data_IF_845982789776
#
_entry.id   IF_845982789776
#
_cell.length_a   1.000
_cell.length_b   1.000
_cell.length_c   1.000
_cell.angle_alpha   90.00
_cell.angle_beta   90.00
_cell.angle_gamma   90.00
#
_symmetry.space_group_name_H-M   'P 1'
#
loop_
_entity.id
_entity.type
_entity.pdbx_description
1 polymer ?
#
# COMPACT_ATOMS: atom_id res chain seq x y z
N UNK A 1 -36.96 -9.09 -22.19
CA UNK A 1 -36.84 -9.84 -20.86
C UNK A 1 -36.29 -8.81 -19.90
N UNK A 2 -36.07 -7.41 -20.48
CA UNK A 2 -35.65 -6.19 -19.26
C UNK A 2 -36.56 -5.38 -18.25
N UNK A 3 -37.87 -5.82 -18.23
CA UNK A 3 -39.21 -5.30 -17.30
C UNK A 3 -39.04 -5.77 -15.97
N UNK A 4 -37.87 -6.24 -14.84
CA UNK A 4 -37.89 -6.87 -13.87
C UNK A 4 -36.57 -6.14 -12.99
N UNK A 5 -35.90 -5.27 -13.56
CA UNK A 5 -34.77 -4.37 -12.54
C UNK A 5 -35.39 -2.82 -13.12
N UNK A 6 -36.37 -2.24 -13.20
CA UNK A 6 -36.95 -1.25 -13.17
C UNK A 6 -37.57 -0.40 -12.13
N UNK A 7 -37.05 0.41 -11.25
CA UNK A 7 -36.87 0.53 -10.01
C UNK A 7 -38.72 1.64 -10.11
N UNK A 8 -39.31 1.54 -9.16
CA UNK A 8 -41.30 2.31 -9.60
C UNK A 8 -40.45 3.76 -9.74
N UNK A 9 -39.58 4.56 -9.47
CA UNK A 9 -39.39 5.62 -9.71
C UNK A 9 -39.05 5.92 -11.41
N UNK A 10 -38.22 4.74 -11.73
CA UNK A 10 -37.92 4.25 -13.48
C UNK A 10 -39.25 4.62 -14.07
N UNK A 11 -40.05 3.81 -13.88
CA UNK A 11 -41.20 3.86 -14.36
C UNK A 11 -42.58 5.23 -14.96
N UNK A 12 -42.16 5.58 -13.52
CA UNK A 12 -42.89 7.36 -13.56
C UNK A 12 -42.40 7.74 -14.53
N UNK A 13 -40.57 8.19 -14.18
CA UNK A 13 -40.54 9.24 -15.46
C UNK A 13 -40.96 8.69 -16.71
N UNK A 14 -41.26 7.61 -16.96
CA UNK A 14 -41.40 7.01 -18.58
C UNK A 14 -42.76 7.76 -18.99
N UNK A 15 -43.67 7.86 -17.44
CA UNK A 15 -45.50 8.38 -18.12
C UNK A 15 -45.06 9.79 -18.13
N UNK A 16 -44.69 10.38 -17.42
CA UNK A 16 -44.16 11.87 -17.46
C UNK A 16 -44.47 12.22 -18.69
N UNK A 17 -43.46 11.70 -19.99
CA UNK A 17 -42.90 11.62 -20.94
C UNK A 17 -43.99 12.64 -21.79
N UNK A 18 -45.35 12.72 -22.05
CA UNK A 18 -46.18 12.79 -22.54
C UNK A 18 -46.56 14.37 -22.34
N UNK A 19 -46.24 15.43 -21.65
CA UNK A 19 -46.49 16.84 -21.51
C UNK A 19 -45.14 17.75 -21.50
N UNK A 20 -44.16 17.57 -22.77
CA UNK A 20 -43.46 18.07 -23.55
C UNK A 20 -43.12 19.31 -23.09
N UNK A 21 -42.92 19.92 -21.70
CA UNK A 21 -42.22 21.02 -20.99
C UNK A 21 -41.16 20.13 -19.81
N UNK A 22 -41.97 19.72 -19.22
CA UNK A 22 -40.77 19.15 -17.96
C UNK A 22 -39.35 17.99 -17.87
N UNK A 23 -39.61 16.97 -19.36
CA UNK A 23 -39.15 15.56 -19.68
C UNK A 23 -37.50 16.39 -20.33
N UNK A 24 -37.48 17.02 -21.12
CA UNK A 24 -35.73 17.66 -21.53
C UNK A 24 -35.63 18.40 -20.19
N UNK A 25 -35.94 18.71 -19.25
CA UNK A 25 -35.01 19.48 -17.89
C UNK A 25 -35.06 18.58 -16.98
N UNK A 26 -35.99 17.38 -16.71
CA UNK A 26 -35.43 16.23 -16.44
C UNK A 26 -34.38 15.60 -16.57
N UNK A 27 -34.23 15.66 -18.04
CA UNK A 27 -33.66 14.80 -18.64
C UNK A 27 -31.86 15.34 -18.45
N UNK A 28 -31.95 16.50 -18.90
CA UNK A 28 -30.76 17.12 -18.97
C UNK A 28 -30.19 17.20 -17.16
N UNK A 29 -31.16 17.59 -16.39
CA UNK A 29 -30.84 17.13 -14.82
C UNK A 29 -30.04 15.83 -14.58
N UNK A 30 -30.83 14.61 -14.54
CA UNK A 30 -29.84 13.13 -14.94
C UNK A 30 -29.19 12.96 -15.86
N UNK A 31 -28.81 13.51 -16.92
CA UNK A 31 -27.64 13.62 -17.44
C UNK A 31 -26.54 14.15 -17.16
N UNK A 32 -26.79 15.47 -16.30
CA UNK A 32 -25.52 16.63 -15.97
C UNK A 32 -25.15 15.77 -14.68
N UNK A 33 -26.04 15.11 -13.26
CA UNK A 33 -26.20 14.27 -12.28
C UNK A 33 -25.17 13.19 -12.62
N UNK A 34 -25.30 12.08 -13.76
CA UNK A 34 -24.48 11.15 -14.14
C UNK A 34 -23.26 11.81 -14.72
N UNK A 35 -23.27 12.79 -15.83
CA UNK A 35 -21.67 13.01 -15.82
C UNK A 35 -20.82 13.85 -15.20
N UNK A 36 -21.42 14.67 -13.97
CA UNK A 36 -20.79 14.71 -13.33
C UNK A 36 -20.20 13.97 -11.74
N UNK A 37 -21.32 12.84 -11.62
CA UNK A 37 -20.15 11.19 -11.14
C UNK A 37 -19.62 10.67 -11.24
N UNK A 38 -19.99 10.13 -12.65
CA UNK A 38 -18.49 9.43 -13.30
C UNK A 38 -17.60 10.42 -13.84
N UNK A 39 -17.65 11.57 -13.80
CA UNK A 39 -16.31 12.64 -14.12
C UNK A 39 -15.51 12.42 -12.38
N UNK A 40 -16.31 12.46 -11.29
CA UNK A 40 -15.80 12.64 -10.25
C UNK A 40 -15.51 11.11 -9.88
N UNK A 41 -15.87 10.34 -10.37
CA UNK A 41 -15.68 8.47 -10.45
C UNK A 41 -14.21 8.60 -10.86
N UNK A 42 -14.20 8.94 -12.15
CA UNK A 42 -12.67 8.99 -12.99
C UNK A 42 -11.90 9.47 -12.88
N UNK A 43 -12.04 10.75 -12.89
CA UNK A 43 -11.23 12.06 -12.40
C UNK A 43 -11.28 12.40 -11.11
N UNK A 44 -12.05 12.63 -10.56
CA UNK A 44 -11.76 12.86 -9.08
C UNK A 44 -10.62 12.40 -7.99
N UNK A 45 -9.43 12.38 -8.02
CA UNK A 45 -8.42 11.81 -7.35
C UNK A 45 -8.58 11.28 -6.34
N UNK A 46 -9.14 10.23 -6.02
CA UNK A 46 -9.97 9.70 -4.83
C UNK A 46 -8.58 10.10 -3.21
N UNK A 47 -10.37 10.72 -2.61
CA UNK A 47 -8.80 10.69 -1.36
C UNK A 47 -7.81 9.96 -0.27
N UNK A 48 -7.86 8.53 -1.26
CA UNK A 48 -7.21 7.32 -0.93
C UNK A 48 -6.04 7.60 -1.54
N UNK A 49 -6.18 8.10 -3.08
CA UNK A 49 -4.46 8.33 -3.21
C UNK A 49 -3.74 9.37 -2.44
N UNK A 50 -4.49 10.44 -2.33
CA UNK A 50 -3.90 11.34 -1.58
C UNK A 50 -3.10 11.12 -0.25
N UNK A 51 -3.86 10.09 0.42
CA UNK A 51 -3.44 9.88 2.06
C UNK A 51 -2.43 8.91 1.55
N UNK A 52 -2.29 7.97 0.46
CA UNK A 52 -0.88 7.00 0.02
C UNK A 52 0.25 8.20 -0.42
N UNK A 53 0.24 9.11 -0.78
CA UNK A 53 1.00 10.03 -1.59
C UNK A 53 1.30 10.87 -0.09
N UNK A 54 1.00 11.34 0.51
CA UNK A 54 1.17 11.68 2.12
C UNK A 54 1.97 11.06 3.04
N UNK A 55 1.13 9.63 2.80
CA UNK A 55 1.74 8.59 4.04
C UNK A 55 3.30 7.96 3.21
N UNK A 56 3.30 7.93 2.30
CA UNK A 56 4.74 7.60 1.50
C UNK A 56 5.87 8.90 1.77
N UNK A 57 5.30 9.91 1.39
CA UNK A 57 6.09 11.38 1.88
C UNK A 57 6.88 11.07 3.23
N UNK A 58 5.89 11.16 4.24
CA UNK A 58 5.90 11.49 6.10
C UNK A 58 7.08 9.65 5.82
N UNK A 59 6.27 8.48 5.60
CA UNK A 59 7.42 7.64 5.96
C UNK A 59 8.31 7.71 5.20
N UNK A 60 9.12 8.10 4.05
CA UNK A 60 10.19 8.33 3.29
C UNK A 60 11.07 9.22 4.74
N UNK A 61 10.35 10.60 4.92
CA UNK A 61 11.29 11.93 5.49
C UNK A 61 11.19 11.30 6.97
N UNK A 62 11.12 9.63 7.89
CA UNK A 62 10.85 9.55 9.05
C UNK A 62 10.04 10.48 10.14
N UNK A 63 9.15 10.43 9.21
CA UNK A 63 8.21 11.80 10.09
C UNK A 63 7.10 10.97 10.50
N UNK A 64 7.62 10.51 12.16
CA UNK A 64 6.40 9.62 13.31
C UNK A 64 5.51 10.65 13.28
N UNK A 65 5.53 11.62 13.56
CA UNK A 65 4.45 12.80 13.82
C UNK A 65 3.07 12.98 12.80
N UNK A 66 3.46 12.86 11.42
CA UNK A 66 2.98 12.79 10.36
C UNK A 66 2.25 11.45 10.06
N UNK A 67 2.90 10.53 10.95
CA UNK A 67 2.20 9.00 10.04
C UNK A 67 1.44 8.39 11.33
N UNK A 68 1.44 8.86 12.00
CA UNK A 68 0.30 8.89 13.28
C UNK A 68 -1.07 9.03 13.22
N UNK A 69 -1.19 10.16 12.77
CA UNK A 69 -2.82 10.47 11.94
C UNK A 69 -3.34 9.82 10.94
N UNK A 70 -2.45 9.46 10.11
CA UNK A 70 -2.58 8.64 8.54
C UNK A 70 -2.59 7.15 9.07
N UNK A 71 -2.38 6.56 10.13
CA UNK A 71 -2.44 5.41 10.15
C UNK A 71 -3.65 4.88 11.24
N UNK A 72 -3.83 6.18 12.25
CA UNK A 72 -4.93 6.02 12.73
C UNK A 72 -6.51 6.33 12.02
N UNK A 73 -6.49 6.59 11.13
CA UNK A 73 -7.59 6.90 10.14
C UNK A 73 -8.05 6.01 9.43
N UNK A 74 -7.40 4.57 9.50
CA UNK A 74 -7.74 3.40 8.71
C UNK A 74 -8.92 3.17 7.94
N UNK A 75 -8.33 3.59 6.97
CA UNK A 75 -9.49 3.42 5.92
C UNK A 75 -9.18 1.79 5.51
N UNK A 76 -10.21 1.06 5.97
CA UNK A 76 -10.37 -0.53 5.40
C UNK A 76 -10.14 -0.34 3.63
N UNK A 77 -8.96 -0.52 3.06
CA UNK A 77 -9.44 -0.23 1.44
C UNK A 77 -9.72 -2.17 1.05
N UNK A 78 -10.49 -2.07 1.25
CA UNK A 78 -10.91 -3.43 0.65
C UNK A 78 -10.42 -3.92 -0.57
N UNK A 79 -9.04 -4.97 -0.37
CA UNK A 79 -8.35 -5.70 -1.48
C UNK A 79 -6.99 -5.22 -2.07
N UNK A 80 -6.47 -4.36 -0.84
CA UNK A 80 -5.53 -3.59 -1.26
C UNK A 80 -4.81 -3.56 0.49
N UNK A 81 -3.28 -3.59 0.25
CA UNK A 81 -2.32 -3.42 1.71
C UNK A 81 -3.39 -2.62 2.56
N UNK A 82 -3.05 -2.92 3.99
CA UNK A 82 -3.85 -2.21 4.92
C UNK A 82 -2.43 -0.53 4.80
N UNK A 83 -3.30 0.72 5.42
CA UNK A 83 -2.30 1.61 5.84
C UNK A 83 -0.75 1.48 6.25
N UNK A 84 -1.28 0.71 7.65
CA UNK A 84 -0.11 0.14 8.07
C UNK A 84 1.23 -0.96 7.36
N UNK A 85 0.81 -1.62 6.54
CA UNK A 85 1.68 -2.17 5.57
C UNK A 85 2.38 -1.38 5.43
N UNK A 86 1.64 -0.57 4.28
CA UNK A 86 2.09 0.27 3.09
C UNK A 86 2.92 1.06 3.71
N UNK A 87 2.81 1.88 4.82
CA UNK A 87 3.81 2.37 5.80
C UNK A 87 5.39 1.83 6.19
N UNK A 88 4.99 0.56 6.63
CA UNK A 88 6.47 -0.48 6.93
C UNK A 88 6.76 -0.87 5.64
N UNK A 89 6.58 -0.51 4.38
CA UNK A 89 6.99 -0.81 3.40
C UNK A 89 8.08 0.39 3.01
N UNK A 90 7.52 1.76 2.88
CA UNK A 90 8.12 2.84 2.52
C UNK A 90 9.53 3.14 3.66
N UNK A 91 8.62 2.86 4.99
CA UNK A 91 10.04 3.59 6.20
C UNK A 91 11.02 1.80 6.31
N UNK A 92 10.81 1.12 5.48
CA UNK A 92 11.83 -0.19 6.06
C UNK A 92 13.68 0.41 4.74
N UNK A 93 13.08 0.92 3.77
CA UNK A 93 13.93 1.28 2.84
C UNK A 93 14.75 2.62 3.35
N UNK A 94 14.35 3.65 4.14
CA UNK A 94 15.08 4.51 4.84
C UNK A 94 15.46 4.29 5.95
N UNK A 95 15.25 2.82 6.65
CA UNK A 95 15.96 3.06 8.04
C UNK A 95 14.86 3.67 9.16
N UNK A 96 14.46 4.01 8.55
CA UNK A 96 12.93 4.73 10.19
C UNK A 96 12.60 3.67 11.25
N UNK A 97 13.40 3.69 11.91
CA UNK A 97 13.42 2.15 12.95
C UNK A 97 12.14 2.85 14.10
N UNK A 98 11.85 3.78 14.64
CA UNK A 98 10.72 4.61 15.27
C UNK A 98 9.48 4.00 14.70
N UNK A 99 8.99 4.56 13.44
CA UNK A 99 7.85 4.44 12.44
C UNK A 99 7.91 2.59 12.27
N UNK A 100 8.50 1.72 11.94
CA UNK A 100 8.14 0.38 11.92
C UNK A 100 7.71 0.19 13.51
N UNK A 101 8.83 0.38 14.41
CA UNK A 101 8.14 0.15 15.69
C UNK A 101 6.49 0.69 16.25
N UNK A 102 6.02 1.49 16.31
CA UNK A 102 5.26 2.10 15.89
C UNK A 102 3.95 1.28 15.46
N UNK A 103 4.72 1.02 14.11
CA UNK A 103 3.34 0.64 12.70
C UNK A 103 3.30 -1.22 13.52
N UNK A 104 4.80 -1.46 13.69
CA UNK A 104 4.43 -3.55 14.67
C UNK A 104 3.33 -2.63 16.09
N UNK A 105 3.39 -2.04 16.82
CA UNK A 105 2.44 -2.00 17.95
C UNK A 105 1.15 -1.76 17.76
N UNK A 106 0.85 -1.39 16.33
CA UNK A 106 -0.71 -1.15 15.72
C UNK A 106 -1.15 -2.19 15.29
N UNK A 107 -0.18 -3.53 15.57
CA UNK A 107 -0.53 -4.67 14.70
C UNK A 107 -0.42 -5.11 13.21
N UNK A 108 0.98 -4.31 12.55
CA UNK A 108 1.05 -4.23 11.62
C UNK A 108 1.77 -5.87 11.60
N UNK A 109 1.15 -6.76 10.35
CA UNK A 109 1.81 -7.64 9.87
C UNK A 109 3.24 -7.50 9.44
N UNK A 110 3.88 -7.71 9.99
CA UNK A 110 5.72 -7.85 9.33
C UNK A 110 6.48 -8.57 7.96
N UNK A 111 5.06 -9.93 7.90
CA UNK A 111 5.22 -10.47 6.47
C UNK A 111 3.92 -10.17 5.70
N UNK A 112 3.14 -9.40 6.14
CA UNK A 112 1.93 -9.02 5.03
C UNK A 112 2.66 -8.17 3.69
N UNK A 113 3.69 -7.54 3.65
CA UNK A 113 4.82 -6.93 2.99
C UNK A 113 5.94 -8.09 2.47
N UNK A 114 5.81 -8.61 0.96
CA UNK A 114 6.74 -9.61 0.88
C UNK A 114 8.07 -8.49 0.41
N UNK A 115 8.00 -7.15 0.45
CA UNK A 115 9.07 -6.23 -0.12
C UNK A 115 9.43 -5.62 1.06
N UNK A 116 9.04 -5.48 2.25
CA UNK A 116 9.37 -4.46 3.41
C UNK A 116 11.10 -5.14 3.89
N UNK A 117 11.43 -6.34 4.02
CA UNK A 117 12.91 -6.91 4.24
C UNK A 117 13.84 -6.74 2.87
N UNK A 118 13.25 -6.89 1.51
CA UNK A 118 13.58 -6.46 0.60
C UNK A 118 14.19 -4.88 0.72
N UNK A 119 13.21 -4.13 0.51
CA UNK A 119 13.51 -2.61 0.42
C UNK A 119 14.27 -2.31 2.09
N UNK A 120 14.55 -2.34 3.09
CA UNK A 120 15.83 -2.54 3.71
C UNK A 120 16.82 -2.85 3.40
N UNK A 121 17.38 -3.71 2.83
CA UNK A 121 18.57 -4.20 1.70
C UNK A 121 18.92 -3.28 0.91
N UNK A 122 17.54 -3.08 -0.10
CA UNK A 122 17.60 -2.25 -1.43
C UNK A 122 18.35 -0.46 -0.65
N UNK A 123 17.38 -0.19 0.43
CA UNK A 123 18.68 0.82 1.15
C UNK A 123 19.64 0.47 1.76
N UNK A 124 20.07 -0.49 1.84
CA UNK A 124 21.17 -0.84 2.70
C UNK A 124 21.22 -0.22 3.94
N UNK A 125 20.40 -0.92 4.68
CA UNK A 125 20.14 -0.32 6.52
C UNK A 125 20.29 -1.84 7.13
N UNK A 126 21.51 -1.83 7.48
CA UNK A 126 21.75 -3.13 8.30
C UNK A 126 21.33 -3.45 9.67
N UNK A 127 20.45 -1.88 10.27
CA UNK A 127 20.37 -1.90 11.63
C UNK A 127 18.61 -2.37 11.55
N UNK A 128 18.14 -1.85 10.50
CA UNK A 128 16.39 -1.89 9.85
C UNK A 128 16.44 -3.36 9.49
N UNK A 129 17.42 -4.07 8.73
CA UNK A 129 17.07 -5.65 7.86
C UNK A 129 17.60 -6.41 9.27
N UNK A 130 18.49 -6.16 10.44
CA UNK A 130 18.45 -6.58 11.60
C UNK A 130 17.21 -6.67 12.69
N UNK A 131 16.68 -5.66 12.91
CA UNK A 131 15.80 -5.53 13.62
C UNK A 131 14.57 -6.21 12.96
N UNK A 132 14.23 -6.10 11.17
CA UNK A 132 12.92 -6.47 10.73
C UNK A 132 13.40 -8.65 11.12
N UNK A 133 14.45 -9.13 10.61
CA UNK A 133 14.60 -10.18 11.37
C UNK A 133 14.77 -10.85 12.54
N UNK A 134 14.55 -10.41 13.76
CA UNK A 134 14.26 -10.23 15.18
C UNK A 134 13.10 -10.38 15.47
N UNK A 135 12.02 -9.38 14.41
CA UNK A 135 11.07 -8.99 14.63
C UNK A 135 10.15 -10.51 14.02
N UNK A 136 10.57 -11.87 13.75
CA UNK A 136 10.10 -12.63 13.00
C UNK A 136 9.58 -12.33 11.10
N UNK A 137 10.51 -11.52 10.68
CA UNK A 137 10.85 -11.01 9.35
C UNK A 137 11.29 -12.44 8.71
N UNK A 138 10.02 -12.35 7.34
CA UNK A 138 10.70 -14.03 6.84
C UNK A 138 12.14 -14.23 5.93
N UNK A 139 12.83 -14.51 6.02
CA UNK A 139 14.39 -13.96 5.24
C UNK A 139 14.38 -14.67 3.35
N UNK A 140 13.55 -16.11 3.82
CA UNK A 140 13.08 -16.61 2.41
C UNK A 140 12.34 -16.20 1.57
N UNK A 141 11.05 -15.34 2.01
CA UNK A 141 10.65 -14.53 1.51
C UNK A 141 10.83 -13.72 0.01
N UNK A 142 10.33 -14.47 -1.15
CA UNK A 142 10.62 -14.03 -2.46
C UNK A 142 9.54 -12.52 -3.19
N UNK A 143 10.31 -11.95 -3.60
CA UNK A 143 10.16 -10.43 -4.22
C UNK A 143 9.04 -11.15 -5.83
N UNK A 144 8.27 -9.95 -6.49
CA UNK A 144 7.42 -10.35 -7.91
C UNK A 144 8.68 -10.61 -8.68
N UNK A 145 10.26 -10.79 -8.70
CA UNK A 145 11.15 -11.14 -9.52
C UNK A 145 11.70 -12.74 -9.14
N UNK A 146 11.08 -13.16 -8.35
CA UNK A 146 11.63 -14.54 -7.62
C UNK A 146 12.82 -14.55 -6.63
N UNK A 147 12.94 -13.45 -6.57
CA UNK A 147 14.66 -13.16 -5.50
C UNK A 147 14.23 -12.89 -4.48
N UNK A 148 15.30 -13.63 -3.43
CA UNK A 148 15.31 -13.17 -1.65
C UNK A 148 16.00 -11.90 -1.48
N UNK A 149 15.72 -11.49 -0.26
CA UNK A 149 16.47 -10.29 0.03
C UNK A 149 17.88 -10.94 -0.28
N UNK A 150 18.92 -12.03 0.51
CA UNK A 150 20.05 -12.38 0.14
C UNK A 150 20.49 -12.33 -0.97
N UNK A 151 19.44 -12.56 -1.97
CA UNK A 151 19.54 -12.53 -3.45
C UNK A 151 19.85 -11.06 -4.06
N UNK A 152 19.16 -10.52 -3.24
CA UNK A 152 18.85 -9.21 -3.85
C UNK A 152 20.71 -8.06 -3.76
N UNK A 153 21.05 -8.54 -1.84
CA UNK A 153 21.96 -7.73 -1.50
C UNK A 153 23.30 -8.36 -2.51
N UNK A 154 23.27 -9.60 -2.53
CA UNK A 154 24.51 -10.31 -3.42
C UNK A 154 24.93 -9.44 -5.13
N UNK A 155 23.55 -9.29 -5.58
CA UNK A 155 23.33 -8.40 -6.77
C UNK A 155 23.70 -6.85 -6.60
N UNK A 156 23.73 -6.15 -5.36
CA UNK A 156 23.91 -4.94 -5.17
C UNK A 156 25.75 -5.01 -4.95
N UNK A 157 26.28 -5.83 -4.13
CA UNK A 157 27.63 -5.92 -3.83
C UNK A 157 28.36 -5.99 -5.00
N UNK A 158 27.94 -6.74 -6.40
CA UNK A 158 28.88 -7.08 -7.44
C UNK A 158 28.68 -5.58 -8.46
N UNK A 159 27.67 -4.57 -8.17
CA UNK A 159 27.69 -3.31 -8.95
C UNK A 159 27.91 -1.95 -7.91
N UNK A 160 28.23 -1.92 -6.52
CA UNK A 160 28.32 -0.94 -6.20
C UNK A 160 29.40 -0.54 -5.46
N UNK A 161 29.64 0.43 -5.21
CA UNK A 161 30.93 1.17 -4.70
C UNK A 161 30.77 0.90 -2.92
N UNK A 162 29.29 0.21 -2.34
CA UNK A 162 29.08 -0.01 -0.93
C UNK A 162 29.49 -1.99 -1.29
N UNK A 163 30.17 -2.24 -1.76
CA UNK A 163 30.74 -3.74 -1.65
C UNK A 163 31.07 -4.24 -0.36
N UNK A 164 31.35 -3.52 0.62
CA UNK A 164 31.82 -4.02 2.10
C UNK A 164 30.48 -4.21 2.55
N UNK A 165 29.53 -3.02 2.79
CA UNK A 165 28.22 -3.15 3.71
C UNK A 165 27.27 -4.34 2.70
N UNK A 166 27.34 -4.55 1.25
CA UNK A 166 26.41 -5.32 1.34
C UNK A 166 27.00 -6.56 1.47
N UNK A 167 28.75 -7.21 1.92
CA UNK A 167 28.86 -8.10 2.48
C UNK A 167 28.31 -8.20 3.79
N UNK A 168 28.57 -7.35 4.39
CA UNK A 168 28.20 -7.57 5.74
C UNK A 168 26.55 -8.02 5.94
N UNK A 169 25.87 -7.42 5.17
CA UNK A 169 24.33 -7.52 4.52
C UNK A 169 24.21 -8.88 4.66
N UNK A 170 24.65 -10.02 3.89
CA UNK A 170 24.78 -10.84 2.96
C UNK A 170 25.19 -11.93 3.96
N UNK A 171 26.35 -11.83 4.95
CA UNK A 171 26.31 -12.71 6.13
C UNK A 171 25.18 -12.71 6.60
N UNK A 172 24.61 -11.93 7.36
CA UNK A 172 23.89 -11.32 7.96
C UNK A 172 22.24 -12.06 7.94
N UNK A 173 21.93 -11.67 6.11
CA UNK A 173 20.98 -12.61 6.08
C UNK A 173 21.03 -13.94 6.35
N UNK A 174 22.27 -14.55 5.49
CA UNK A 174 23.01 -16.01 5.01
C UNK A 174 22.40 -16.50 6.83
N UNK A 175 23.03 -15.90 7.90
CA UNK A 175 22.92 -16.57 9.15
C UNK A 175 21.77 -16.57 10.05
N UNK A 176 20.45 -15.20 9.38
CA UNK A 176 19.01 -15.32 9.67
C UNK A 176 18.45 -16.47 8.93
N UNK A 177 18.91 -17.03 7.57
CA UNK A 177 18.29 -17.93 6.68
C UNK A 177 18.58 -19.39 7.48
N UNK A 178 19.59 -19.53 8.24
CA UNK A 178 19.76 -20.87 8.93
C UNK A 178 19.06 -20.95 10.15
N UNK A 179 18.79 -19.95 11.01
CA UNK A 179 18.50 -19.71 12.05
C UNK A 179 16.65 -19.68 11.96
N UNK A 180 16.11 -19.31 10.74
CA UNK A 180 14.78 -19.30 10.49
C UNK A 180 13.95 -20.23 10.81
N UNK A 181 13.08 -20.48 12.08
CA UNK A 181 12.29 -21.57 11.59
C UNK A 181 10.73 -21.31 11.25
N UNK A 182 10.34 -21.11 10.24
CA UNK A 182 9.11 -21.12 9.83
C UNK A 182 7.87 -21.33 10.69
N UNK A 183 7.45 -20.55 11.60
CA UNK A 183 6.79 -20.63 12.98
C UNK A 183 5.79 -21.88 12.47
N UNK A 184 5.14 -22.96 13.65
CA UNK A 184 4.24 -23.32 13.23
C UNK A 184 2.91 -23.12 13.78
#
# INVERSE_FOLDING_TARGET
>A
MISLYMNRNFRRVLRASSTGQYDILIFLIVLTICVTTIYSLLFGGNSIDKIDKNLQVAAKNCDLEAVKPLVKKNINTKGSLSISERALYYSAGEGCLEIIKFLLDKGADINAISGALHHAVIGGQPEMIKFLLENGANPHYRDWKGRTARMTAMKNSQYSWNRKLYSEIVDLLDEAEKQYKPEQ
#
